data_IF_911740972698
#
_entry.id   IF_911740972698
#
_cell.length_a   1.000
_cell.length_b   1.000
_cell.length_c   1.000
_cell.angle_alpha   90.00
_cell.angle_beta   90.00
_cell.angle_gamma   90.00
#
_symmetry.space_group_name_H-M   'P 1'
#
loop_
_entity.id
_entity.type
_entity.pdbx_description
1 polymer ?
#
# COMPACT_ATOMS: atom_id res chain seq x y z
N UNK A 1 5.10 2.94 0.31
CA UNK A 1 4.22 1.66 0.49
C UNK A 1 3.22 1.10 0.14
N UNK A 2 2.43 0.55 1.46
CA UNK A 2 0.72 0.61 1.34
C UNK A 2 -0.28 0.71 0.54
N UNK A 3 -0.05 2.29 0.97
CA UNK A 3 -0.84 3.26 -0.22
C UNK A 3 -0.34 2.95 -1.36
N UNK A 4 0.68 2.75 -2.49
CA UNK A 4 0.56 2.29 -3.57
C UNK A 4 0.18 1.36 -3.98
N UNK A 5 0.64 0.26 -3.52
CA UNK A 5 0.39 -0.91 -3.69
C UNK A 5 -1.20 -1.07 -3.86
N UNK A 6 -2.00 -0.40 -3.03
CA UNK A 6 -3.11 0.07 -2.68
C UNK A 6 -4.01 0.77 -4.15
N UNK A 7 -3.51 1.88 -4.52
CA UNK A 7 -3.30 2.17 -5.42
C UNK A 7 -3.59 1.65 -7.12
N UNK A 8 -2.36 0.79 -7.22
CA UNK A 8 -1.93 -0.02 -8.19
C UNK A 8 -3.44 -1.11 -8.48
N UNK A 9 -3.61 -1.50 -7.58
CA UNK A 9 -4.69 -2.32 -7.66
C UNK A 9 -6.41 -1.52 -7.55
N UNK A 10 -6.40 -0.42 -7.70
CA UNK A 10 -7.46 0.22 -7.93
C UNK A 10 -8.34 0.37 -6.07
N UNK A 11 -7.47 0.05 -5.05
CA UNK A 11 -8.51 0.74 -4.09
C UNK A 11 -7.46 2.11 -3.64
N UNK A 12 -8.75 2.20 -2.97
CA UNK A 12 -8.37 4.11 -3.03
C UNK A 12 -7.62 4.10 -1.18
N UNK A 13 -6.66 4.86 -1.81
CA UNK A 13 -5.44 4.54 -0.88
C UNK A 13 -5.47 5.76 0.81
N UNK A 14 -6.85 5.98 0.75
CA UNK A 14 -7.49 6.46 1.68
C UNK A 14 -7.94 5.37 3.20
N UNK A 15 -8.20 4.20 2.42
CA UNK A 15 -9.12 3.48 3.27
C UNK A 15 -7.74 2.54 4.14
N UNK A 16 -5.94 3.41 3.78
CA UNK A 16 -5.27 3.40 4.76
C UNK A 16 -4.60 4.46 5.36
N UNK A 17 -4.74 4.44 6.67
CA UNK A 17 -4.01 5.62 8.14
C UNK A 17 -2.91 5.13 8.64
N UNK A 18 -1.99 5.88 8.51
CA UNK A 18 -0.55 5.91 9.23
C UNK A 18 -0.30 7.15 9.98
N UNK A 19 -0.34 7.16 11.45
CA UNK A 19 -0.57 8.36 11.97
C UNK A 19 0.33 7.92 13.43
N UNK A 20 1.05 8.99 14.17
CA UNK A 20 1.53 9.17 15.27
C UNK A 20 0.60 10.00 16.30
N UNK A 21 0.65 9.10 17.37
CA UNK A 21 0.37 10.26 18.82
C UNK A 21 1.11 9.22 19.66
N UNK A 22 1.59 9.78 20.59
CA UNK A 22 2.06 9.29 22.40
C UNK A 22 0.94 9.28 23.22
N UNK A 23 1.06 8.57 24.36
CA UNK A 23 0.35 8.47 25.13
C UNK A 23 0.00 9.66 26.25
N UNK A 24 0.63 10.93 25.90
CA UNK A 24 0.40 12.65 26.22
C UNK A 24 -0.50 13.06 25.88
N UNK A 25 -1.01 12.15 24.37
CA UNK A 25 -1.31 12.88 23.53
C UNK A 25 -2.79 12.63 22.83
N UNK A 26 -3.77 12.82 24.18
CA UNK A 26 -5.19 11.74 24.43
C UNK A 26 -5.68 12.53 23.53
N UNK A 27 -6.19 14.02 23.30
CA UNK A 27 -6.73 14.91 22.32
C UNK A 27 -7.12 14.96 21.23
N UNK A 28 -5.14 14.57 20.53
CA UNK A 28 -4.78 14.16 19.50
C UNK A 28 -5.32 12.94 19.12
N UNK A 29 -4.89 11.93 19.80
CA UNK A 29 -5.15 10.09 19.40
C UNK A 29 -7.07 10.47 19.04
N UNK A 30 -7.49 10.98 19.70
CA UNK A 30 -9.47 10.55 19.58
C UNK A 30 -9.65 11.42 17.98
N UNK A 31 -8.72 13.02 17.89
CA UNK A 31 -9.26 13.50 16.86
C UNK A 31 -8.73 12.45 15.44
N UNK A 32 -7.16 12.09 15.55
CA UNK A 32 -6.98 11.15 14.28
C UNK A 32 -7.89 9.95 14.15
N UNK A 33 -8.57 9.37 15.44
CA UNK A 33 -9.58 8.07 15.33
C UNK A 33 -11.14 8.73 14.41
N UNK A 34 -10.96 9.81 14.74
CA UNK A 34 -12.61 10.33 14.30
C UNK A 34 -12.36 10.68 12.95
N UNK A 35 -11.74 11.38 12.65
CA UNK A 35 -11.09 12.10 11.01
C UNK A 35 -11.12 10.66 10.13
N UNK A 36 -10.25 9.38 10.83
CA UNK A 36 -10.61 8.62 10.05
C UNK A 36 -11.63 7.93 10.11
N UNK A 37 -12.46 7.47 10.71
CA UNK A 37 -13.87 7.01 10.76
C UNK A 37 -14.60 7.51 9.85
N UNK A 38 -14.89 8.95 10.13
CA UNK A 38 -15.70 9.90 9.40
C UNK A 38 -15.18 9.88 7.82
N UNK A 39 -13.72 9.89 7.53
CA UNK A 39 -13.50 9.24 6.09
C UNK A 39 -13.73 7.84 5.91
N UNK A 40 -13.88 6.82 6.71
CA UNK A 40 -13.83 5.47 6.24
C UNK A 40 -15.40 5.07 5.93
N UNK A 41 -16.32 5.96 6.90
CA UNK A 41 -18.27 6.25 6.38
C UNK A 41 -18.09 6.81 5.40
N UNK A 42 -17.50 7.82 4.71
CA UNK A 42 -17.69 8.51 3.45
C UNK A 42 -17.65 7.75 2.39
N UNK A 43 -16.38 6.66 2.53
CA UNK A 43 -16.03 5.72 1.63
C UNK A 43 -16.97 4.56 1.44
N UNK A 44 -17.42 4.22 2.56
CA UNK A 44 -18.48 2.94 2.83
C UNK A 44 -17.34 2.19 2.85
N UNK A 45 -18.25 0.31 2.79
CA UNK A 45 -17.84 -0.78 2.37
C UNK A 45 -16.83 -0.66 1.63
N UNK A 46 -15.56 -2.00 1.77
CA UNK A 46 -14.66 -1.92 0.55
C UNK A 46 -15.56 -2.34 -0.90
N UNK A 47 -14.93 -2.22 -1.87
CA UNK A 47 -15.69 -2.39 -3.27
C UNK A 47 -16.40 -1.07 -3.54
N UNK A 48 -17.45 -0.41 -2.53
CA UNK A 48 -18.58 -0.24 -3.03
C UNK A 48 -17.85 1.66 -3.44
N UNK A 49 -16.96 2.15 -2.77
CA UNK A 49 -16.50 3.46 -3.51
C UNK A 49 -15.36 3.48 -4.35
N UNK A 50 -14.89 2.28 -4.85
CA UNK A 50 -14.12 1.84 -5.97
C UNK A 50 -14.92 1.08 -6.99
N UNK A 51 -16.47 1.04 -7.09
CA UNK A 51 -17.23 0.56 -7.92
C UNK A 51 -17.29 -1.17 -8.12
N UNK A 52 -16.77 -1.81 -7.18
CA UNK A 52 -15.64 -3.27 -7.72
C UNK A 52 -17.18 -4.31 -7.16
N UNK A 53 -17.22 -5.64 -7.44
CA UNK A 53 -18.04 -6.44 -7.35
C UNK A 53 -17.09 -7.46 -6.24
N UNK A 54 -17.52 -7.83 -5.55
CA UNK A 54 -17.46 -8.33 -4.33
C UNK A 54 -15.69 -10.01 -5.12
N UNK A 55 -16.40 -10.34 -6.14
CA UNK A 55 -15.38 -11.15 -7.05
C UNK A 55 -14.34 -10.28 -7.14
N UNK A 56 -14.26 -9.22 -7.85
CA UNK A 56 -13.43 -8.73 -8.22
C UNK A 56 -12.19 -8.06 -7.03
N UNK A 57 -12.84 -7.46 -6.05
CA UNK A 57 -12.55 -7.09 -5.05
C UNK A 57 -11.29 -7.76 -4.77
N UNK A 58 -11.68 -9.17 -4.62
CA UNK A 58 -10.87 -10.41 -3.61
C UNK A 58 -9.73 -11.27 -4.60
N UNK A 59 -10.34 -10.50 -6.16
CA UNK A 59 -8.87 -10.80 -7.07
C UNK A 59 -8.02 -9.97 -6.47
N UNK A 60 -8.14 -9.02 -6.88
CA UNK A 60 -7.19 -7.43 -6.50
C UNK A 60 -6.45 -7.82 -5.00
N UNK A 61 -7.34 -7.61 -4.41
CA UNK A 61 -6.98 -8.10 -2.67
C UNK A 61 -5.71 -9.05 -2.57
N UNK A 62 -5.80 -10.37 -3.54
CA UNK A 62 -5.44 -11.49 -3.06
C UNK A 62 -3.99 -11.19 -4.24
N UNK A 63 -4.13 -10.42 -5.84
CA UNK A 63 -3.01 -10.24 -6.39
C UNK A 63 -1.73 -9.18 -5.51
N UNK A 64 -2.42 -8.47 -4.51
CA UNK A 64 -1.86 -7.26 -4.02
C UNK A 64 -0.87 -8.00 -2.93
N UNK A 65 -1.93 -9.38 -2.21
CA UNK A 65 -1.10 -10.02 -1.22
C UNK A 65 -0.30 -10.70 -1.40
N UNK A 66 -0.39 -11.12 -2.75
CA UNK A 66 0.59 -11.86 -3.51
C UNK A 66 1.72 -11.26 -3.67
N UNK A 67 1.97 -10.02 -4.00
CA UNK A 67 3.01 -9.37 -4.73
C UNK A 67 3.42 -8.73 -3.21
N UNK A 68 2.68 -8.33 -2.11
CA UNK A 68 3.43 -8.00 -0.77
C UNK A 68 4.10 -9.37 -0.52
N UNK A 69 3.57 -10.39 -0.66
CA UNK A 69 4.18 -11.42 0.36
C UNK A 69 5.69 -12.20 -0.45
N UNK A 70 5.55 -11.57 -1.93
CA UNK A 70 6.90 -11.96 -2.68
C UNK A 70 8.52 -11.56 -2.22
N UNK A 71 9.09 -12.89 -2.62
CA UNK A 71 10.09 -12.82 -2.02
C UNK A 71 11.30 -11.68 -2.72
N UNK A 72 11.46 -11.14 -4.24
CA UNK A 72 11.55 -10.63 -4.56
C UNK A 72 11.51 -9.21 -3.83
N UNK A 73 10.19 -8.98 -3.41
CA UNK A 73 9.59 -7.79 -2.99
C UNK A 73 10.45 -7.30 -1.97
N UNK A 74 10.77 -8.14 -0.54
CA UNK A 74 10.83 -8.54 0.58
C UNK A 74 12.88 -8.37 0.38
N UNK A 75 13.27 -8.77 -0.40
CA UNK A 75 14.76 -8.66 -0.82
C UNK A 75 15.19 -6.85 -1.07
N UNK A 76 13.85 -6.55 -2.24
CA UNK A 76 14.32 -5.00 -2.43
C UNK A 76 14.10 -4.35 -1.42
N UNK A 77 13.40 -4.21 -0.49
CA UNK A 77 12.95 -3.37 1.06
C UNK A 77 13.92 -3.36 1.34
N UNK A 78 14.61 -5.13 1.81
CA UNK A 78 16.41 -4.95 2.79
C UNK A 78 17.56 -4.41 1.74
N UNK A 79 17.22 -4.06 0.46
CA UNK A 79 18.57 -3.25 0.22
C UNK A 79 17.85 -1.50 0.40
N UNK A 80 16.98 -1.45 0.03
CA UNK A 80 16.42 -0.14 0.78
C UNK A 80 16.77 0.55 1.62
N UNK A 81 16.88 -0.47 2.70
CA UNK A 81 17.45 0.14 3.92
C UNK A 81 18.60 -0.19 4.24
N UNK A 82 19.79 -1.02 3.62
CA UNK A 82 20.79 -0.81 3.51
C UNK A 82 21.55 0.11 3.03
N UNK A 83 20.90 0.87 1.77
CA UNK A 83 21.27 2.19 1.56
C UNK A 83 20.86 3.60 2.33
N UNK A 84 19.68 3.32 2.82
CA UNK A 84 19.51 4.42 3.97
C UNK A 84 20.64 4.45 5.00
N UNK A 85 21.06 3.09 5.62
CA UNK A 85 21.57 3.14 6.62
C UNK A 85 23.31 3.22 6.06
N UNK A 86 23.77 3.12 4.97
CA UNK A 86 24.54 3.36 4.73
C UNK A 86 25.20 4.92 4.47
N UNK A 87 24.09 5.75 3.64
CA UNK A 87 24.00 7.26 3.91
C UNK A 87 23.31 8.10 4.74
N UNK A 88 23.20 7.29 6.15
CA UNK A 88 23.01 7.86 7.80
C UNK A 88 21.99 9.18 7.08
N UNK A 89 21.38 9.12 6.09
CA UNK A 89 20.04 10.20 5.63
C UNK A 89 18.75 9.65 5.94
N UNK A 90 18.16 10.21 7.31
CA UNK A 90 16.89 9.77 7.26
C UNK A 90 15.85 10.59 7.53
N UNK A 91 16.30 11.67 6.87
CA UNK A 91 14.91 12.46 5.91
C UNK A 91 13.81 12.22 5.27
N UNK A 92 12.60 12.25 5.38
CA UNK A 92 11.46 12.16 4.91
C UNK A 92 11.78 11.74 3.36
N UNK A 93 12.44 12.75 2.57
CA UNK A 93 12.54 13.36 1.41
C UNK A 93 13.60 12.07 0.59
N UNK A 94 14.68 11.83 1.53
CA UNK A 94 15.51 10.82 1.07
C UNK A 94 15.09 9.34 1.34
N UNK A 95 14.66 8.95 1.84
CA UNK A 95 13.54 7.36 1.91
C UNK A 95 12.56 7.30 1.45
N UNK A 96 12.16 8.43 1.29
CA UNK A 96 10.60 8.31 -0.18
C UNK A 96 10.97 7.99 -1.40
N UNK A 97 12.39 8.80 -1.83
CA UNK A 97 13.08 8.71 -2.86
C UNK A 97 13.83 6.77 -3.11
N UNK A 98 14.54 6.76 -2.12
CA UNK A 98 15.27 5.12 -2.21
C UNK A 98 13.79 3.81 -2.12
N UNK A 99 12.83 4.27 -1.38
CA UNK A 99 11.44 3.29 -1.28
C UNK A 99 11.39 3.36 -2.87
N UNK A 100 10.91 4.20 -3.20
CA UNK A 100 10.13 4.82 -4.81
C UNK A 100 11.26 3.98 -5.89
N UNK A 101 12.67 4.45 -6.03
CA UNK A 101 13.88 4.22 -6.66
C UNK A 101 13.84 2.59 -6.96
N UNK A 102 13.42 1.56 -5.72
CA UNK A 102 13.90 0.21 -5.06
C UNK A 102 12.33 -0.53 -5.40
N UNK A 103 11.62 -0.13 -4.61
CA UNK A 103 10.28 -1.05 -4.83
C UNK A 103 9.28 -0.18 -5.51
N UNK A 104 9.29 0.82 -6.12
CA UNK A 104 8.11 1.00 -7.08
C UNK A 104 8.58 0.23 -8.26
N UNK A 105 9.57 0.18 -8.83
CA UNK A 105 9.51 -0.73 -10.46
C UNK A 105 9.38 -2.62 -9.59
N UNK A 106 9.39 -2.72 -8.24
CA UNK A 106 9.47 -4.40 -8.11
C UNK A 106 7.79 -4.24 -8.01
N UNK A 107 6.82 -3.08 -7.71
CA UNK A 107 5.51 -3.58 -7.36
C UNK A 107 5.06 -2.86 -8.87
N UNK A 108 5.48 -2.21 -9.60
CA UNK A 108 4.55 -1.80 -10.91
C UNK A 108 4.96 -3.46 -11.63
N UNK A 109 6.10 -4.03 -11.37
CA UNK A 109 6.51 -5.26 -12.69
C UNK A 109 5.98 -6.62 -12.27
N UNK A 110 5.43 -6.30 -10.69
CA UNK A 110 4.92 -7.57 -9.82
C UNK A 110 3.28 -7.30 -10.39
N UNK A 111 2.63 -6.21 -10.31
CA UNK A 111 1.43 -6.26 -10.44
C UNK A 111 0.87 -6.21 -12.26
N UNK A 112 1.95 -5.70 -13.16
CA UNK A 112 1.87 -6.05 -14.61
C UNK A 112 1.75 -7.67 -15.26
N UNK A 113 2.21 -8.33 -14.52
CA UNK A 113 3.13 -9.97 -14.92
C UNK A 113 2.07 -10.60 -14.87
N UNK A 114 1.00 -10.29 -14.10
CA UNK A 114 -0.33 -11.36 -13.66
C UNK A 114 -1.50 -10.85 -14.77
N UNK A 115 -1.53 -10.35 -15.83
CA UNK A 115 -2.80 -9.57 -16.55
C UNK A 115 -3.15 -10.00 -17.52
N UNK A 116 -2.45 -11.44 -18.22
CA UNK A 116 -2.12 -12.04 -19.66
C UNK A 116 -2.71 -13.50 -19.42
N UNK A 117 -2.97 -14.51 -18.06
CA UNK A 117 -2.79 -15.87 -17.86
C UNK A 117 -4.28 -16.49 -17.56
N UNK A 118 -5.33 -15.48 -17.47
CA UNK A 118 -6.99 -16.76 -17.10
C UNK A 118 -7.69 -15.79 -18.22
N UNK A 119 -7.75 -15.30 -19.23
CA UNK A 119 -8.13 -15.59 -20.59
C UNK A 119 -7.83 -16.51 -21.47
N UNK A 120 -8.56 -17.80 -21.21
CA UNK A 120 -9.19 -18.75 -22.69
C UNK A 120 -8.09 -20.46 -22.08
N UNK A 121 -8.69 -21.19 -21.90
CA UNK A 121 -8.53 -22.33 -22.65
C UNK A 121 -10.61 -22.82 -22.26
N UNK A 122 -11.33 -22.89 -23.23
CA UNK A 122 -12.42 -23.72 -23.38
C UNK A 122 -12.39 -24.71 -23.85
#
# INVERSE_FOLDING_TARGET
MVKKVLAEVGIKPERFGLQWASAAEAPRFVKLITDFTIKTRELGPIGQAEGLSPEELKIRIDKALALVSDRKLRIALGNATKTIRKEANFTQEFITSVIEDKLGKAITAGLAGGGAEAAGKK
#
